data_IF_561391805619
#
_entry.id   IF_561391805619
#
_cell.length_a   1.000
_cell.length_b   1.000
_cell.length_c   1.000
_cell.angle_alpha   90.00
_cell.angle_beta   90.00
_cell.angle_gamma   90.00
#
_symmetry.space_group_name_H-M   'P 1'
#
loop_
_entity.id
_entity.type
_entity.pdbx_description
1 polymer ?
#
# COMPACT_ATOMS: atom_id res chain seq x y z
N UNK A 1 47.75 -23.67 0.83
CA UNK A 1 47.50 -23.62 -0.43
C UNK A 1 46.65 -22.35 -0.36
N UNK A 2 46.65 -21.75 -1.59
CA UNK A 2 45.96 -20.37 -1.82
C UNK A 2 45.33 -20.95 -3.31
N UNK A 3 43.86 -21.25 -3.33
CA UNK A 3 43.62 -21.71 -4.44
C UNK A 3 43.54 -20.31 -5.37
N UNK A 4 44.05 -20.01 -6.46
CA UNK A 4 44.30 -18.93 -7.57
C UNK A 4 42.75 -18.84 -7.97
N UNK A 5 41.89 -19.50 -8.15
CA UNK A 5 40.35 -19.68 -8.16
C UNK A 5 39.34 -19.34 -7.28
N UNK A 6 39.83 -19.34 -6.05
CA UNK A 6 39.26 -18.60 -4.92
C UNK A 6 39.28 -17.50 -4.89
N UNK A 7 41.16 -16.99 -5.03
CA UNK A 7 41.52 -15.72 -4.78
C UNK A 7 40.69 -15.22 -6.24
N UNK A 8 40.46 -15.38 -7.73
CA UNK A 8 39.62 -14.55 -8.39
C UNK A 8 38.15 -14.30 -8.41
N UNK A 9 37.96 -15.73 -7.95
CA UNK A 9 36.41 -15.34 -7.34
C UNK A 9 35.97 -14.03 -6.12
N UNK A 10 36.82 -14.14 -5.34
CA UNK A 10 36.82 -13.29 -4.34
C UNK A 10 37.20 -12.18 -4.78
N UNK A 11 38.10 -11.68 -5.08
CA UNK A 11 38.63 -10.62 -5.82
C UNK A 11 37.10 -9.83 -6.79
N UNK A 12 36.48 -10.71 -7.57
CA UNK A 12 35.90 -10.06 -8.91
C UNK A 12 34.20 -10.06 -7.62
N UNK A 13 33.99 -10.55 -7.04
CA UNK A 13 32.81 -10.65 -6.30
C UNK A 13 32.96 -8.99 -5.45
N UNK A 14 34.35 -8.82 -3.92
CA UNK A 14 34.57 -8.09 -3.53
C UNK A 14 34.22 -6.41 -4.63
N UNK A 15 34.89 -6.40 -5.60
CA UNK A 15 35.23 -5.67 -6.91
C UNK A 15 33.43 -5.23 -6.91
N UNK A 16 33.24 -6.06 -7.91
CA UNK A 16 31.68 -5.84 -7.82
C UNK A 16 30.70 -5.39 -6.96
N UNK A 17 30.44 -5.99 -5.60
CA UNK A 17 29.67 -5.57 -4.57
C UNK A 17 30.03 -4.04 -4.39
N UNK A 18 31.46 -3.83 -4.31
CA UNK A 18 31.56 -1.90 -3.71
C UNK A 18 31.04 -1.74 -4.60
N UNK A 19 30.98 -1.66 -6.23
CA UNK A 19 30.60 -0.81 -6.86
C UNK A 19 28.79 -0.74 -6.69
N UNK A 20 28.33 -1.53 -6.81
CA UNK A 20 26.98 -1.94 -6.83
C UNK A 20 26.22 -1.46 -5.56
N UNK A 21 26.68 -1.64 -4.63
CA UNK A 21 25.77 -1.14 -3.31
C UNK A 21 25.50 -0.39 -3.02
N UNK A 22 26.23 1.13 -3.16
CA UNK A 22 25.45 2.55 -3.22
C UNK A 22 24.68 2.66 -4.32
N UNK A 23 24.78 2.22 -5.46
CA UNK A 23 23.60 2.51 -6.13
C UNK A 23 22.21 1.28 -6.29
N UNK A 24 22.32 0.30 -5.74
CA UNK A 24 21.63 -0.55 -4.93
C UNK A 24 20.70 -0.24 -4.03
N UNK A 25 21.23 0.29 -2.93
CA UNK A 25 20.58 1.20 -1.68
C UNK A 25 19.97 2.41 -2.08
N UNK A 26 20.43 3.09 -3.14
CA UNK A 26 19.59 4.56 -3.68
C UNK A 26 18.11 4.29 -4.03
N UNK A 27 18.53 3.24 -5.43
CA UNK A 27 17.63 2.59 -6.26
C UNK A 27 16.16 1.80 -5.22
N UNK A 28 17.15 0.99 -4.32
CA UNK A 28 15.78 0.70 -3.25
C UNK A 28 15.00 1.53 -2.43
N UNK A 29 16.16 2.67 -2.21
CA UNK A 29 15.15 3.90 -1.13
C UNK A 29 13.84 4.46 -1.96
N UNK A 30 14.69 4.86 -3.16
CA UNK A 30 13.76 5.64 -4.56
C UNK A 30 12.33 4.97 -4.03
N UNK A 31 12.94 3.84 -4.49
CA UNK A 31 11.68 2.37 -5.02
C UNK A 31 10.47 1.73 -3.86
N UNK A 32 11.13 2.15 -1.89
CA UNK A 32 10.96 2.09 -1.08
C UNK A 32 9.69 3.07 -1.33
N UNK A 33 10.57 4.40 -0.97
CA UNK A 33 9.29 5.65 -0.55
C UNK A 33 8.25 6.05 -1.75
N UNK A 34 8.17 5.10 -2.99
CA UNK A 34 7.47 5.01 -3.71
C UNK A 34 6.21 4.06 -3.41
N UNK A 35 6.22 3.16 -3.32
CA UNK A 35 6.12 1.99 -2.82
C UNK A 35 5.07 2.74 -1.86
N UNK A 36 5.53 2.84 -0.48
CA UNK A 36 5.21 3.75 0.74
C UNK A 36 3.94 4.81 -0.20
N UNK A 37 4.29 5.96 -0.78
CA UNK A 37 3.41 6.73 -0.95
C UNK A 37 1.95 6.12 -1.67
N UNK A 38 2.23 5.04 -2.64
CA UNK A 38 1.60 4.48 -3.35
C UNK A 38 0.25 3.72 -2.59
N UNK A 39 1.07 2.59 -1.55
CA UNK A 39 -0.02 1.94 -0.72
C UNK A 39 -0.46 2.87 0.09
N UNK A 40 -0.21 3.82 1.09
CA UNK A 40 -0.87 5.12 1.76
C UNK A 40 -1.94 5.52 0.77
N UNK A 41 -1.87 5.98 -0.66
CA UNK A 41 -2.88 6.73 -1.41
C UNK A 41 -3.72 5.55 -1.70
N UNK A 42 -3.76 4.42 -1.82
CA UNK A 42 -4.75 3.12 -1.70
C UNK A 42 -5.64 3.23 -0.75
N UNK A 43 -4.87 3.48 0.84
CA UNK A 43 -5.71 2.99 1.96
C UNK A 43 -6.59 4.52 2.05
N UNK A 44 -5.96 5.85 1.59
CA UNK A 44 -6.78 6.89 1.47
C UNK A 44 -8.20 6.93 0.89
N UNK A 45 -7.67 6.17 -0.26
CA UNK A 45 -8.89 6.36 -1.28
C UNK A 45 -10.19 5.50 -0.94
N UNK A 46 -10.06 4.42 0.14
CA UNK A 46 -10.26 3.15 0.59
C UNK A 46 -11.52 4.00 1.72
N UNK A 47 -10.36 4.55 2.73
CA UNK A 47 -11.03 5.61 3.87
C UNK A 47 -12.34 6.56 3.22
N UNK A 48 -11.96 7.16 1.98
CA UNK A 48 -12.60 8.33 1.90
C UNK A 48 -13.68 7.24 1.19
N UNK A 49 -14.40 6.76 0.48
CA UNK A 49 -15.28 6.38 0.30
C UNK A 49 -16.17 5.51 1.06
N UNK A 50 -15.49 5.05 2.18
CA UNK A 50 -16.07 4.46 3.36
C UNK A 50 -16.98 5.76 4.39
N UNK A 51 -16.12 6.83 3.94
CA UNK A 51 -16.73 7.99 4.49
C UNK A 51 -17.61 8.80 3.87
N UNK A 52 -17.63 9.32 2.65
CA UNK A 52 -18.73 9.24 1.55
C UNK A 52 -20.26 8.46 2.01
N UNK A 53 -19.52 7.22 2.03
CA UNK A 53 -20.84 6.37 2.43
C UNK A 53 -21.69 6.60 3.75
N UNK A 54 -21.08 6.87 4.48
CA UNK A 54 -21.06 6.65 6.01
C UNK A 54 -21.82 8.53 6.19
N UNK A 55 -21.54 9.57 5.35
CA UNK A 55 -21.86 10.48 5.26
C UNK A 55 -23.91 10.46 4.48
N UNK A 56 -23.67 9.43 3.63
CA UNK A 56 -25.31 9.24 2.80
C UNK A 56 -26.12 8.71 3.53
N UNK A 57 -25.12 7.79 4.21
CA UNK A 57 -26.19 6.96 5.19
C UNK A 57 -26.89 8.06 6.57
N UNK A 58 -26.09 9.14 6.87
CA UNK A 58 -26.18 9.82 7.91
C UNK A 58 -27.33 10.99 7.61
N UNK A 59 -27.16 11.56 6.03
CA UNK A 59 -27.82 12.35 5.04
C UNK A 59 -29.15 11.40 5.04
N UNK A 60 -29.05 10.77 4.79
CA UNK A 60 -30.93 10.00 4.61
C UNK A 60 -31.83 10.28 5.33
N UNK A 61 -30.94 9.35 6.87
CA UNK A 61 -32.03 9.41 8.21
C UNK A 61 -32.37 11.23 8.32
N UNK A 62 -31.39 11.90 8.05
CA UNK A 62 -31.36 13.66 8.72
C UNK A 62 -32.82 14.42 7.72
N UNK A 63 -32.57 13.87 6.17
CA UNK A 63 -33.65 14.34 5.40
C UNK A 63 -35.03 13.93 5.66
N UNK A 64 -35.80 14.89 5.60
CA UNK A 64 -37.23 14.82 5.91
C UNK A 64 -38.21 14.40 4.91
N UNK A 65 -37.53 14.80 3.25
CA UNK A 65 -37.50 14.00 2.05
C UNK A 65 -37.39 12.52 1.63
N UNK A 66 -36.09 12.15 2.37
CA UNK A 66 -36.25 10.83 2.09
C UNK A 66 -36.79 9.52 2.16
N UNK A 67 -36.97 8.82 1.07
CA UNK A 67 -37.96 7.69 1.13
C UNK A 67 -37.70 6.57 1.70
N UNK A 68 -38.97 5.98 2.68
CA UNK A 68 -38.88 5.31 3.93
C UNK A 68 -38.59 4.11 3.79
N UNK A 69 -37.85 3.21 2.98
CA UNK A 69 -37.45 2.27 2.47
C UNK A 69 -37.12 1.07 3.67
N UNK A 70 -38.11 0.54 3.48
CA UNK A 70 -38.34 -0.64 4.83
C UNK A 70 -37.26 -2.03 4.72
N UNK A 71 -36.88 -2.13 3.66
CA UNK A 71 -36.21 -2.96 3.46
C UNK A 71 -34.26 -2.51 3.93
N UNK A 72 -33.76 -3.64 4.85
CA UNK A 72 -32.36 -2.97 5.17
C UNK A 72 -31.19 -3.86 3.59
N UNK A 73 -31.87 -4.77 2.69
CA UNK A 73 -30.65 -5.22 1.42
C UNK A 73 -31.28 -4.01 0.72
N UNK A 74 -32.54 -3.02 0.72
CA UNK A 74 -32.92 -2.64 -0.99
C UNK A 74 -32.03 -0.93 -0.22
N UNK A 75 -32.26 -0.39 1.24
CA UNK A 75 -31.59 0.37 1.26
C UNK A 75 -30.31 0.81 1.09
N UNK A 76 -29.36 -0.85 1.57
CA UNK A 76 -27.83 -0.79 1.36
C UNK A 76 -27.44 -0.52 0.30
N UNK A 77 -27.95 -1.22 -0.78
CA UNK A 77 -28.05 -1.58 -2.31
C UNK A 77 -28.32 -0.25 -2.68
N UNK A 78 -29.01 1.03 -2.99
CA UNK A 78 -29.33 2.01 -3.19
C UNK A 78 -28.51 3.27 -2.76
N UNK A 79 -28.15 3.17 -1.04
CA UNK A 79 -27.06 4.11 -0.52
C UNK A 79 -25.53 3.72 -1.24
N UNK A 80 -25.27 2.70 -1.44
CA UNK A 80 -23.92 1.68 -1.88
C UNK A 80 -24.04 2.09 -3.84
N UNK A 81 -24.97 2.02 -4.43
CA UNK A 81 -24.92 1.97 -5.73
C UNK A 81 -24.81 3.45 -5.81
N UNK A 82 -25.41 4.15 -5.20
CA UNK A 82 -25.42 5.58 -5.43
C UNK A 82 -23.95 6.62 -4.93
N UNK A 83 -23.63 5.72 -4.00
CA UNK A 83 -22.05 6.01 -3.48
C UNK A 83 -21.15 6.05 -4.61
N UNK A 84 -20.98 4.67 -5.12
CA UNK A 84 -19.95 4.32 -6.06
C UNK A 84 -20.42 5.39 -7.17
N UNK A 85 -21.82 5.72 -7.78
CA UNK A 85 -21.56 6.38 -9.53
C UNK A 85 -21.35 8.31 -8.77
N UNK A 86 -21.31 8.38 -7.95
CA UNK A 86 -20.98 9.73 -7.16
C UNK A 86 -19.38 9.86 -7.33
N UNK A 87 -18.77 8.80 -6.36
CA UNK A 87 -17.48 9.13 -5.89
C UNK A 87 -16.49 8.63 -6.98
N UNK A 88 -17.21 7.87 -8.01
CA UNK A 88 -16.45 7.86 -9.50
C UNK A 88 -16.67 7.92 -11.05
N UNK A 89 -18.18 8.10 -11.52
CA UNK A 89 -18.74 8.13 -12.57
C UNK A 89 -18.75 9.70 -12.69
N UNK A 90 -19.81 10.74 -11.58
CA UNK A 90 -19.51 11.90 -11.84
C UNK A 90 -18.36 12.48 -11.77
N UNK A 91 -17.39 12.23 -10.78
CA UNK A 91 -15.74 12.80 -10.75
C UNK A 91 -15.29 12.72 -11.90
N UNK A 92 -15.49 11.24 -12.90
CA UNK A 92 -14.80 11.11 -14.01
C UNK A 92 -15.49 11.58 -15.04
N UNK A 93 -17.34 12.38 -15.28
CA UNK A 93 -17.49 12.98 -16.13
C UNK A 93 -17.25 14.25 -16.05
N UNK A 94 -17.51 14.66 -14.90
CA UNK A 94 -17.54 16.44 -14.31
C UNK A 94 -16.14 17.30 -14.20
N UNK A 95 -15.21 16.22 -13.97
CA UNK A 95 -13.94 16.55 -13.61
C UNK A 95 -13.68 18.49 -13.41
N UNK A 96 -14.91 18.51 -12.37
CA UNK A 96 -14.71 19.67 -11.72
C UNK A 96 -13.52 20.34 -10.85
N UNK A 97 -12.59 19.77 -10.31
CA UNK A 97 -11.54 20.08 -9.01
C UNK A 97 -9.83 19.80 -10.11
N UNK A 98 -9.24 20.65 -10.04
CA UNK A 98 -8.15 20.40 -10.56
C UNK A 98 -6.94 19.27 -10.50
N UNK A 99 -7.74 18.48 -9.50
CA UNK A 99 -6.54 17.34 -9.19
C UNK A 99 -7.71 15.97 -9.46
N UNK A 100 -9.11 15.92 -10.17
CA UNK A 100 -9.49 14.64 -10.59
C UNK A 100 -9.13 14.37 -11.56
N UNK A 101 -8.21 14.84 -12.66
CA UNK A 101 -7.95 14.15 -13.95
C UNK A 101 -6.71 13.33 -13.17
N UNK A 102 -5.56 13.68 -12.64
CA UNK A 102 -4.80 12.69 -11.65
C UNK A 102 -5.33 11.58 -10.80
N UNK A 103 -6.44 11.60 -10.46
CA UNK A 103 -6.90 11.01 -9.51
C UNK A 103 -7.92 9.64 -10.50
N UNK A 104 -8.37 10.26 -11.54
CA UNK A 104 -8.43 9.33 -12.55
C UNK A 104 -7.83 8.00 -13.39
N UNK A 105 -6.66 8.84 -13.54
CA UNK A 105 -5.69 8.10 -13.98
C UNK A 105 -5.21 6.88 -12.74
N UNK A 106 -4.93 7.56 -11.61
CA UNK A 106 -4.63 6.43 -10.41
C UNK A 106 -5.55 5.49 -10.26
N UNK A 107 -7.06 5.99 -10.36
CA UNK A 107 -8.24 5.14 -10.14
C UNK A 107 -8.42 4.24 -11.61
N UNK A 108 -7.36 3.97 -12.61
CA UNK A 108 -7.26 3.41 -13.28
C UNK A 108 -6.82 2.56 -13.36
N UNK A 109 -5.26 2.64 -13.16
CA UNK A 109 -4.20 2.27 -13.07
C UNK A 109 -4.17 0.97 -11.67
N UNK A 110 -5.02 1.37 -10.72
CA UNK A 110 -5.34 0.95 -9.50
C UNK A 110 -6.39 -0.50 -9.57
N UNK A 111 -7.43 0.23 -10.51
CA UNK A 111 -8.51 -0.84 -10.69
C UNK A 111 -9.22 -0.01 -9.88
N UNK A 112 -9.84 0.69 -8.85
CA UNK A 112 -10.17 0.99 -7.88
C UNK A 112 -11.81 0.88 -8.17
N UNK A 113 -12.02 1.10 -9.75
CA UNK A 113 -13.89 1.14 -9.53
C UNK A 113 -14.27 -0.57 -9.34
N UNK A 114 -13.31 -1.81 -10.20
CA UNK A 114 -13.78 -2.68 -9.91
C UNK A 114 -13.00 -2.98 -8.92
N UNK A 115 -12.50 -2.71 -7.92
CA UNK A 115 -12.53 -2.90 -6.01
C UNK A 115 -13.37 -2.24 -5.95
N UNK A 116 -13.99 -1.61 -5.35
CA UNK A 116 -14.91 -0.78 -4.91
C UNK A 116 -16.09 -1.59 -5.83
N UNK A 117 -16.56 -1.80 -6.80
CA UNK A 117 -17.68 -2.43 -7.26
C UNK A 117 -18.03 -4.37 -6.90
N UNK A 118 -16.26 -4.89 -6.73
CA UNK A 118 -16.53 -5.92 -6.08
C UNK A 118 -16.96 -5.89 -4.17
N UNK A 119 -16.36 -4.81 -3.50
CA UNK A 119 -16.99 -4.40 -2.65
C UNK A 119 -17.84 -4.72 -2.33
N UNK A 120 -18.81 -3.96 -2.92
CA UNK A 120 -20.19 -3.56 -3.28
C UNK A 120 -21.27 -4.68 -3.22
N UNK A 121 -20.72 -5.85 -4.52
CA UNK A 121 -21.37 -7.05 -4.85
C UNK A 121 -21.08 -7.61 -3.55
N UNK A 122 -19.86 -7.75 -2.80
CA UNK A 122 -20.07 -8.82 -1.54
C UNK A 122 -20.05 -8.41 -0.66
N UNK A 123 -20.53 -7.23 -0.10
CA UNK A 123 -21.21 -6.42 0.91
C UNK A 123 -22.61 -7.10 0.77
N UNK A 124 -23.05 -6.54 -0.24
CA UNK A 124 -24.73 -7.07 -0.63
C UNK A 124 -25.08 -8.56 -0.47
N UNK A 125 -24.29 -9.44 -1.11
CA UNK A 125 -24.40 -11.27 -1.01
C UNK A 125 -24.14 -11.21 0.87
N UNK A 126 -23.41 -10.87 1.63
CA UNK A 126 -23.61 -10.84 2.99
C UNK A 126 -24.91 -10.62 3.29
N UNK A 127 -24.98 -9.07 3.06
CA UNK A 127 -26.40 -8.44 3.86
C UNK A 127 -27.69 -9.36 3.19
N UNK A 128 -27.22 -10.26 2.20
CA UNK A 128 -28.70 -11.06 1.71
C UNK A 128 -28.80 -12.05 2.69
N UNK A 129 -28.28 -12.51 3.20
CA UNK A 129 -28.15 -13.76 3.89
C UNK A 129 -29.00 -13.55 5.32
N UNK A 130 -29.17 -12.14 6.29
CA UNK A 130 -29.55 -11.48 7.39
C UNK A 130 -30.63 -11.73 7.32
N UNK A 131 -31.00 -12.29 8.27
CA UNK A 131 -33.04 -12.35 8.86
C UNK A 131 -32.90 -11.57 9.97
N UNK A 132 -34.00 -10.51 9.75
CA UNK A 132 -34.48 -10.03 10.67
C UNK A 132 -35.62 -10.40 11.52
N UNK A 133 -35.33 -11.53 11.92
CA UNK A 133 -36.39 -12.06 13.20
C UNK A 133 -36.16 -11.96 14.22
N UNK A 134 -37.37 -11.86 14.82
CA UNK A 134 -37.89 -11.04 16.43
C UNK A 134 -37.08 -11.73 17.42
N UNK A 135 -35.47 -12.70 17.15
CA UNK A 135 -34.95 -13.03 18.41
C UNK A 135 -33.33 -13.49 18.01
N UNK A 136 -32.98 -13.21 17.15
CA UNK A 136 -31.18 -12.83 16.16
C UNK A 136 -30.62 -12.07 16.88
N UNK A 137 -29.76 -12.25 17.56
CA UNK A 137 -28.95 -11.14 17.77
C UNK A 137 -28.43 -10.53 16.42
N UNK A 138 -28.29 -9.19 16.70
CA UNK A 138 -28.09 -8.43 15.26
C UNK A 138 -26.77 -8.80 14.58
N UNK A 139 -26.55 -9.12 13.22
CA UNK A 139 -24.97 -9.48 12.75
C UNK A 139 -23.98 -8.76 13.08
N UNK A 140 -23.06 -9.25 13.41
CA UNK A 140 -21.77 -8.20 13.85
C UNK A 140 -21.13 -7.86 12.57
N UNK A 141 -21.65 -6.35 11.95
CA UNK A 141 -21.28 -5.55 10.92
C UNK A 141 -19.96 -5.47 10.59
N UNK A 142 -18.92 -5.50 11.68
CA UNK A 142 -17.69 -5.22 11.84
C UNK A 142 -16.99 -6.12 11.16
N UNK A 143 -17.12 -7.76 10.83
CA UNK A 143 -17.04 -9.11 10.87
C UNK A 143 -17.13 -9.29 9.26
N UNK A 144 -18.73 -8.66 8.99
CA UNK A 144 -18.77 -8.52 7.47
C UNK A 144 -18.39 -7.42 7.05
N UNK A 145 -17.95 -6.09 7.51
CA UNK A 145 -17.28 -5.19 6.85
C UNK A 145 -15.39 -6.17 6.88
N UNK A 146 -15.21 -6.18 8.02
CA UNK A 146 -13.67 -7.29 7.77
C UNK A 146 -13.77 -7.81 6.76
N UNK A 147 -14.58 -8.82 6.38
CA UNK A 147 -14.46 -10.16 5.53
C UNK A 147 -14.37 -9.48 4.41
N UNK A 148 -15.72 -7.91 3.73
CA UNK A 148 -15.61 -7.65 2.94
C UNK A 148 -13.99 -6.51 1.77
N UNK A 149 -13.47 -6.40 3.33
CA UNK A 149 -12.45 -5.69 2.77
C UNK A 149 -11.07 -6.49 2.45
N UNK A 150 -11.23 -7.43 3.53
CA UNK A 150 -10.07 -8.53 3.63
C UNK A 150 -10.19 -9.23 2.41
N UNK A 151 -11.32 -9.89 1.46
CA UNK A 151 -11.13 -11.02 0.69
C UNK A 151 -11.35 -10.28 -0.69
N UNK A 152 -11.02 -8.33 -0.76
CA UNK A 152 -11.16 -7.86 -1.78
C UNK A 152 -9.81 -7.66 -2.50
N UNK A 153 -9.53 -9.00 -3.69
CA UNK A 153 -8.58 -8.97 -4.68
C UNK A 153 -7.95 -7.70 -5.17
N UNK A 154 -8.59 -6.96 -5.29
CA UNK A 154 -8.16 -5.59 -6.25
C UNK A 154 -7.51 -4.54 -5.05
N UNK A 155 -8.08 -4.37 -3.37
CA UNK A 155 -7.84 -3.79 -2.48
C UNK A 155 -6.07 -4.39 -1.88
N UNK A 156 -6.16 -5.63 -2.01
CA UNK A 156 -4.78 -6.61 -1.68
C UNK A 156 -4.05 -6.33 -2.26
N UNK A 157 -3.91 -6.26 -3.67
CA UNK A 157 -3.05 -6.01 -4.39
C UNK A 157 -2.63 -4.94 -5.39
N UNK A 158 -0.96 -4.22 -5.17
CA UNK A 158 -0.67 -3.35 -5.42
C UNK A 158 -0.45 -3.43 -7.01
N UNK A 159 -1.01 -2.76 -7.90
CA UNK A 159 -1.44 -3.08 -9.47
C UNK A 159 -2.05 -4.06 -9.58
N UNK A 160 -2.65 -4.73 -9.02
CA UNK A 160 -3.28 -6.43 -9.38
C UNK A 160 -1.91 -7.33 -9.67
N UNK A 161 -1.04 -7.12 -8.95
CA UNK A 161 0.15 -8.50 -9.34
C UNK A 161 0.71 -8.37 -8.23
N UNK A 162 0.83 -7.52 -6.85
CA UNK A 162 1.60 -7.01 -5.70
C UNK A 162 0.88 -7.51 -4.60
N UNK A 163 0.63 -8.73 -3.70
CA UNK A 163 0.42 -8.37 -2.28
C UNK A 163 0.40 -7.15 -1.74
N UNK A 164 0.11 -6.60 -1.07
CA UNK A 164 0.13 -5.12 -0.42
C UNK A 164 0.35 -5.41 1.11
N UNK A 165 0.36 -6.56 1.57
CA UNK A 165 0.64 -7.25 2.85
C UNK A 165 1.98 -7.72 2.56
N UNK A 166 2.74 -8.34 1.33
CA UNK A 166 4.26 -8.60 1.39
C UNK A 166 4.99 -7.52 1.20
N UNK A 167 4.07 -6.15 0.48
CA UNK A 167 4.90 -4.38 0.41
C UNK A 167 5.03 -4.18 1.74
N UNK A 168 4.13 -4.28 2.48
CA UNK A 168 3.97 -3.20 3.69
C UNK A 168 5.49 -4.15 5.08
N UNK A 169 5.19 -5.68 4.86
CA UNK A 169 6.42 -6.15 5.47
C UNK A 169 7.84 -5.94 4.85
N UNK A 170 8.08 -6.05 3.58
CA UNK A 170 9.33 -5.29 3.22
C UNK A 170 9.63 -3.72 3.29
N UNK A 171 9.02 -2.99 3.26
CA UNK A 171 9.11 -1.96 3.52
C UNK A 171 9.26 -1.68 4.97
N UNK A 172 8.57 -2.02 6.31
CA UNK A 172 9.30 -2.18 7.62
C UNK A 172 10.61 -2.82 8.05
N UNK A 173 10.98 -3.57 7.36
CA UNK A 173 12.66 -4.52 7.01
C UNK A 173 13.64 -3.43 6.32
N UNK A 174 13.42 -2.62 5.65
CA UNK A 174 14.13 -1.81 4.50
C UNK A 174 15.03 -0.98 5.69
N UNK A 175 14.62 -0.40 6.58
CA UNK A 175 15.51 0.57 7.16
C UNK A 175 16.62 -0.19 7.58
N UNK A 176 16.37 -1.52 8.29
CA UNK A 176 17.00 -2.61 8.61
C UNK A 176 18.05 -2.78 7.73
N UNK A 177 18.16 -3.26 6.16
CA UNK A 177 18.65 -3.92 5.26
C UNK A 177 19.43 -2.05 4.84
N UNK A 178 18.84 -0.99 4.99
CA UNK A 178 19.96 0.03 4.33
C UNK A 178 20.90 -0.04 5.53
N UNK A 179 20.73 -0.18 6.76
CA UNK A 179 22.08 -0.38 7.92
C UNK A 179 23.15 -1.37 7.96
N UNK A 180 22.26 -2.08 7.31
CA UNK A 180 23.01 -3.27 7.01
C UNK A 180 24.10 -3.24 5.85
N UNK A 181 23.49 -2.57 4.89
CA UNK A 181 24.04 -2.71 3.23
C UNK A 181 25.32 -1.02 3.43
N UNK A 182 25.17 -0.33 4.57
CA UNK A 182 26.27 0.62 4.94
C UNK A 182 27.17 -0.06 5.48
N UNK A 183 26.91 -0.59 6.25
CA UNK A 183 28.26 -1.90 7.20
C UNK A 183 28.70 -2.28 6.36
N UNK A 184 28.16 -3.35 5.49
CA UNK A 184 28.89 -4.11 4.04
C UNK A 184 29.81 -3.00 3.20
N UNK A 185 29.19 -2.13 2.74
CA UNK A 185 29.64 -0.69 1.94
C UNK A 185 30.95 -0.61 2.89
N UNK A 186 31.35 0.10 3.78
CA UNK A 186 32.59 -0.34 4.72
C UNK A 186 33.11 -1.37 4.78
N UNK A 187 32.84 -2.36 5.11
CA UNK A 187 33.83 -3.66 5.24
C UNK A 187 34.62 -3.64 3.86
N UNK A 188 33.85 -3.84 2.57
CA UNK A 188 33.86 -4.37 1.56
C UNK A 188 35.13 -3.01 0.56
N UNK A 189 34.75 -1.26 0.97
CA UNK A 189 36.08 -0.49 1.19
C UNK A 189 36.85 -0.76 1.24
N UNK A 190 37.25 -1.33 3.14
CA UNK A 190 38.63 -1.40 3.52
C UNK A 190 39.08 -2.60 3.28
N UNK A 191 38.71 -3.55 2.83
CA UNK A 191 39.12 -4.98 2.16
C UNK A 191 39.19 -4.71 0.47
N UNK A 192 39.18 -3.65 0.12
CA UNK A 192 39.87 -3.45 -0.96
C UNK A 192 40.86 -2.26 -1.18
N UNK A 193 41.34 -2.00 0.35
CA UNK A 193 42.55 -0.85 0.31
C UNK A 193 43.42 -1.60 0.95
N UNK A 194 43.13 -2.83 1.63
CA UNK A 194 44.25 -3.61 2.35
C UNK A 194 45.50 -4.38 1.46
N UNK A 195 44.95 -4.93 0.50
CA UNK A 195 46.09 -4.96 -0.61
C UNK A 195 47.15 -4.07 -1.00
N UNK A 196 46.54 -2.83 -1.55
CA UNK A 196 47.35 -1.72 -1.36
C UNK A 196 48.79 -1.68 -0.99
N UNK A 197 47.80 -1.55 0.84
CA UNK A 197 49.19 -1.44 1.64
C UNK A 197 49.86 -2.85 1.72
N UNK A 198 49.43 -3.89 1.70
CA UNK A 198 50.62 -5.15 1.46
C UNK A 198 51.99 -5.02 0.79
N UNK A 199 51.55 -4.11 -0.72
CA UNK A 199 52.77 -3.81 -1.79
C UNK A 199 53.66 -2.52 -1.04
N UNK A 200 53.69 -2.25 0.13
CA UNK A 200 54.14 -0.70 0.05
C UNK A 200 56.10 -0.89 -0.04
N UNK A 201 56.73 -0.48 -0.73
CA UNK A 201 58.11 -0.48 -0.23
C UNK A 201 58.65 0.85 1.31
N UNK A 202 58.97 0.27 1.50
CA UNK A 202 59.69 1.24 2.78
C UNK A 202 60.63 2.13 2.68
N UNK A 203 61.52 1.54 1.38
CA UNK A 203 63.00 1.58 0.95
C UNK A 203 62.25 3.29 0.18
N UNK A 204 60.76 3.41 -0.37
CA UNK A 204 61.04 4.69 -1.54
C UNK A 204 59.91 5.45 -0.89
N UNK A 205 60.45 6.21 -0.28
CA UNK A 205 59.21 7.33 1.26
C UNK A 205 58.66 7.95 0.15
N UNK A 206 58.50 8.24 -1.55
CA UNK A 206 57.66 9.04 -2.21
C UNK A 206 56.53 7.93 -2.53
N UNK A 207 56.66 6.58 -2.58
CA UNK A 207 55.86 5.61 -3.05
C UNK A 207 54.71 5.13 -2.15
N UNK A 208 55.59 4.91 -0.55
CA UNK A 208 55.24 4.65 0.38
C UNK A 208 53.89 6.06 0.90
N UNK A 209 54.31 7.26 0.58
CA UNK A 209 53.24 8.08 0.73
C UNK A 209 51.95 8.37 -0.24
N UNK A 210 52.29 7.97 -1.71
CA UNK A 210 51.43 7.33 -2.94
C UNK A 210 50.56 6.98 -2.37
N UNK A 211 50.64 5.39 -2.06
CA UNK A 211 50.14 4.25 -1.35
C UNK A 211 49.51 4.43 -0.35
N UNK A 212 50.24 5.08 0.66
CA UNK A 212 49.04 5.30 1.94
C UNK A 212 47.65 6.70 1.27
N UNK A 213 48.36 7.67 0.79
CA UNK A 213 47.28 8.59 0.39
C UNK A 213 46.03 8.16 -0.55
N UNK A 214 46.17 6.67 -1.48
CA UNK A 214 45.46 6.03 -2.21
C UNK A 214 44.23 5.37 -0.71
N UNK A 215 44.67 4.90 -0.09
CA UNK A 215 44.43 4.01 1.08
C UNK A 215 43.54 4.69 2.31
N UNK A 216 44.05 5.99 2.04
CA UNK A 216 42.98 7.04 3.36
C UNK A 216 41.84 7.36 2.33
N UNK A 217 42.07 7.35 0.99
CA UNK A 217 40.84 8.23 0.38
C UNK A 217 39.80 6.91 0.11
N UNK A 218 40.29 5.75 -0.14
CA UNK A 218 39.31 4.40 -0.14
C UNK A 218 38.73 4.04 1.25
N UNK A 219 39.59 4.04 2.34
CA UNK A 219 38.74 4.56 3.68
C UNK A 219 37.83 5.75 4.20
N UNK A 220 38.16 6.63 3.36
CA UNK A 220 37.07 7.88 3.37
C UNK A 220 35.96 7.48 2.40
N UNK A 221 35.98 7.32 1.05
CA UNK A 221 34.84 6.68 0.50
C UNK A 221 33.73 5.33 0.93
N UNK A 222 34.85 4.83 1.80
CA UNK A 222 34.26 3.55 2.56
C UNK A 222 33.24 3.92 3.45
N UNK A 223 34.00 5.01 4.47
CA UNK A 223 33.18 5.01 5.35
C UNK A 223 31.88 6.53 4.86
N UNK A 224 31.83 7.01 3.81
CA UNK A 224 30.39 8.00 3.56
C UNK A 224 29.93 6.80 3.05
N UNK A 225 30.19 5.30 2.36
CA UNK A 225 28.76 4.51 2.09
C UNK A 225 27.93 4.15 3.25
N UNK A 226 28.72 3.95 4.52
CA UNK A 226 28.01 3.37 5.59
C UNK A 226 27.30 5.06 6.26
N UNK A 227 27.79 6.25 6.34
CA UNK A 227 26.96 7.55 6.43
C UNK A 227 25.64 7.41 5.80
N UNK A 228 25.37 7.34 4.43
CA UNK A 228 24.34 7.21 3.42
C UNK A 228 23.63 6.11 3.93
N UNK A 229 23.86 4.78 4.47
CA UNK A 229 23.60 3.74 4.72
C UNK A 229 22.65 4.00 5.99
N UNK A 230 23.23 4.78 6.82
CA UNK A 230 22.13 5.28 8.13
C UNK A 230 21.37 6.24 8.30
N UNK A 231 21.89 6.94 6.88
CA UNK A 231 20.93 8.07 6.52
C UNK A 231 19.72 7.85 5.60
N UNK A 232 20.02 6.75 4.81
CA UNK A 232 18.76 6.34 4.44
C UNK A 232 17.45 5.50 5.36
N UNK A 233 18.11 4.35 6.14
CA UNK A 233 17.96 3.98 7.24
C UNK A 233 17.17 4.91 8.06
N UNK A 234 17.00 5.77 8.84
CA UNK A 234 16.58 6.82 9.86
C UNK A 234 15.41 7.55 8.63
N UNK A 235 16.06 8.18 7.61
CA UNK A 235 14.75 8.74 6.76
C UNK A 235 13.67 7.68 6.38
N UNK A 236 13.88 5.92 6.03
CA UNK A 236 12.88 5.05 5.67
C UNK A 236 11.78 4.80 6.70
N UNK A 237 12.85 5.20 8.23
CA UNK A 237 12.32 5.17 9.09
C UNK A 237 10.93 6.08 9.63
N UNK A 238 11.36 7.21 8.84
CA UNK A 238 10.78 8.68 9.27
C UNK A 238 9.17 8.36 8.44
N UNK A 239 9.82 7.75 7.10
CA UNK A 239 8.37 7.30 6.00
C UNK A 239 7.31 6.42 6.40
N UNK A 240 8.32 5.51 7.11
CA UNK A 240 7.27 4.41 7.48
C UNK A 240 6.26 4.66 8.69
N UNK A 241 6.48 5.43 9.36
CA UNK A 241 5.86 6.50 10.49
C UNK A 241 4.92 6.92 10.16
N UNK A 242 5.25 8.38 9.37
CA UNK A 242 4.47 9.14 8.70
C UNK A 242 3.39 8.56 7.51
N UNK A 243 3.73 7.64 6.98
CA UNK A 243 2.63 6.53 6.49
C UNK A 243 1.91 5.59 6.99
N UNK A 244 1.84 5.16 8.04
CA UNK A 244 1.44 4.33 8.50
C UNK A 244 -0.16 3.65 8.17
N UNK A 245 -0.74 2.71 8.05
CA UNK A 245 -2.11 2.25 7.19
C UNK A 245 -2.89 2.12 8.39
N UNK A 246 -2.61 1.67 9.69
CA UNK A 246 -2.88 0.52 10.20
C UNK A 246 -4.19 1.67 10.75
N UNK A 247 -3.41 2.65 11.69
CA UNK A 247 -5.31 3.42 11.96
C UNK A 247 -5.93 3.60 10.55
N UNK A 248 -5.71 4.17 9.61
CA UNK A 248 -7.04 4.68 8.54
C UNK A 248 -7.75 3.10 8.51
N UNK A 249 -7.39 1.93 8.55
CA UNK A 249 -7.60 0.49 8.01
C UNK A 249 -8.55 0.72 9.22
N UNK A 250 -8.31 0.53 10.69
CA UNK A 250 -9.43 0.38 11.42
C UNK A 250 -10.08 1.79 11.40
N UNK A 251 -9.65 2.74 11.17
CA UNK A 251 -11.16 3.76 10.99
C UNK A 251 -12.04 3.46 10.09
N UNK A 252 -11.88 2.76 8.59
CA UNK A 252 -12.61 2.64 7.36
C UNK A 252 -13.21 1.90 7.77
N UNK A 253 -12.85 0.35 8.35
CA UNK A 253 -13.94 -0.51 9.08
C UNK A 253 -15.04 -0.15 9.61
N UNK A 254 -14.49 0.50 10.77
CA UNK A 254 -15.57 0.83 12.11
C UNK A 254 -16.64 2.08 11.14
N UNK A 255 -16.34 2.67 10.30
CA UNK A 255 -17.14 3.44 9.51
C UNK A 255 -18.21 3.33 8.77
N UNK A 256 -17.09 1.87 7.79
CA UNK A 256 -18.50 1.46 7.09
C UNK A 256 -19.18 0.53 8.13
N UNK A 257 -18.69 -0.46 8.86
CA UNK A 257 -19.22 -1.01 9.89
C UNK A 257 -20.96 -0.15 10.40
N UNK A 258 -20.03 0.84 11.31
CA UNK A 258 -21.11 1.72 12.05
C UNK A 258 -22.73 2.28 10.93
N UNK A 259 -22.16 2.61 9.65
CA UNK A 259 -22.78 3.05 8.68
C UNK A 259 -23.87 1.56 8.65
N UNK A 260 -23.46 0.69 8.15
CA UNK A 260 -24.40 -0.47 8.03
C UNK A 260 -25.57 -0.50 9.64
N UNK A 261 -25.01 -0.95 10.51
CA UNK A 261 -25.21 -0.49 11.28
C UNK A 261 -26.66 0.09 11.63
N UNK A 262 -26.11 1.66 11.64
CA UNK A 262 -27.24 2.27 11.24
C UNK A 262 -28.29 2.23 10.46
N UNK A 263 -28.23 1.83 9.31
CA UNK A 263 -29.19 1.59 8.13
C UNK A 263 -30.16 -0.37 8.98
N UNK A 264 -29.01 -0.77 9.48
CA UNK A 264 -29.50 -1.86 10.06
C UNK A 264 -30.75 -1.92 11.72
N UNK A 265 -30.71 -0.68 12.16
CA UNK A 265 -31.27 -0.14 13.18
C UNK A 265 -32.55 0.24 12.73
N UNK A 266 -32.37 1.27 11.68
CA UNK A 266 -33.93 2.50 11.38
C UNK A 266 -34.41 1.66 10.16
N UNK A 267 -34.24 0.25 9.67
CA UNK A 267 -35.33 -0.53 8.89
C UNK A 267 -36.01 -1.31 9.44
N UNK A 268 -36.96 -2.10 9.37
CA UNK A 268 -37.96 -2.66 10.04
C UNK A 268 -37.92 -4.27 9.30
N UNK A 269 -37.45 -4.72 7.67
CA UNK A 269 -37.50 -5.86 7.53
C UNK A 269 -36.00 -5.92 6.48
N UNK A 270 -35.77 -7.17 6.31
CA UNK A 270 -34.97 -7.92 4.90
C UNK A 270 -35.33 -8.43 3.76
N UNK A 271 -36.60 -7.76 3.60
CA UNK A 271 -36.95 -9.13 2.75
C UNK A 271 -36.45 -8.32 0.72
N UNK A 272 -36.14 -9.57 0.08
CA UNK A 272 -35.78 -9.69 -1.20
C UNK A 272 -36.63 -9.36 -2.06
N UNK A 273 -37.07 -8.13 -2.17
CA UNK A 273 -38.49 -7.68 -2.51
C UNK A 273 -37.89 -7.69 -4.37
N UNK A 274 -38.53 -8.13 -5.04
CA UNK A 274 -38.14 -8.80 -6.63
C UNK A 274 -37.88 -7.24 -7.27
N UNK A 275 -36.72 -7.07 -7.72
CA UNK A 275 -36.31 -5.73 -8.76
C UNK A 275 -37.35 -5.86 -9.52
N UNK A 276 -37.52 -4.68 -9.94
CA UNK A 276 -38.27 -3.70 -11.46
C UNK A 276 -37.53 -4.46 -12.19
N UNK A 277 -38.29 -4.96 -13.12
CA UNK A 277 -37.27 -5.86 -14.19
C UNK A 277 -36.48 -4.98 -15.25
N UNK A 278 -36.39 -3.68 -15.28
CA UNK A 278 -35.45 -2.74 -15.78
C UNK A 278 -33.98 -2.90 -15.73
N UNK A 279 -33.56 -3.00 -14.61
CA UNK A 279 -32.44 -3.77 -13.96
C UNK A 279 -31.54 -5.06 -14.15
N UNK A 280 -32.49 -5.89 -14.25
CA UNK A 280 -31.75 -7.02 -14.57
C UNK A 280 -31.39 -6.90 -15.72
N UNK A 281 -32.18 -6.57 -17.03
CA UNK A 281 -31.37 -6.47 -18.45
C UNK A 281 -30.33 -5.29 -18.66
N UNK A 282 -30.27 -4.63 -17.59
CA UNK A 282 -28.26 -4.04 -17.67
C UNK A 282 -27.55 -5.02 -16.96
N UNK A 283 -28.32 -5.89 -15.84
CA UNK A 283 -27.08 -7.16 -15.74
C UNK A 283 -26.49 -8.02 -16.43
N UNK A 284 -27.33 -8.26 -17.32
CA UNK A 284 -27.04 -9.67 -18.41
C UNK A 284 -26.51 -8.91 -19.77
N UNK A 285 -27.01 -7.56 -20.14
CA UNK A 285 -25.68 -6.54 -20.85
C UNK A 285 -24.38 -6.51 -20.32
N UNK A 286 -23.71 -6.53 -18.80
CA UNK A 286 -22.61 -6.37 -18.03
C UNK A 286 -22.26 -7.73 -18.26
N UNK A 287 -22.69 -8.70 -18.23
CA UNK A 287 -21.98 -10.12 -18.13
C UNK A 287 -21.53 -10.74 -19.58
N UNK A 288 -22.02 -10.09 -20.03
CA UNK A 288 -21.31 -10.37 -21.55
C UNK A 288 -20.41 -9.52 -22.40
#
# INVERSE_FOLDING_TARGET
>A
MHDPISEFIVAHVIGTMSSVIMPLMLAAFVLGIFLRIMIYYLALVENRFAEEFEKRVRFHFTSPDAPKVASFFRLTRILLDKTYVECFEFRDKYKRRKYDYIASLVDRLFLIQDGVRRLLDDTLRQCRYFKKESGHTAPKMIEVSKAAFEHNPYFNRLLGIIPVALLHEILNILPGLFLIGGILGTFLGISKGLPELGSMDLGNMLETKRVMDGFLATIAYAMVKSIIGILFSASMTLVNTFFAIEGSYYSLVNRFASALDTIWNETETNELEALPEKDAKNSDLRAA
#
